data_IF_577645862294
#
_entry.id   IF_577645862294
#
_cell.length_a   1.000
_cell.length_b   1.000
_cell.length_c   1.000
_cell.angle_alpha   90.00
_cell.angle_beta   90.00
_cell.angle_gamma   90.00
#
_symmetry.space_group_name_H-M   'P 1'
#
loop_
_entity.id
_entity.type
_entity.pdbx_description
1 polymer ?
#
# COMPACT_ATOMS: atom_id res chain seq x y z
N UNK A 1 5.81 -10.61 -16.41
CA UNK A 1 6.02 -12.09 -16.73
C UNK A 1 4.99 -13.03 -16.06
N UNK A 2 4.87 -13.04 -14.55
CA UNK A 2 3.75 -14.23 -14.13
C UNK A 2 2.33 -14.34 -14.40
N UNK A 3 1.96 -13.15 -14.55
CA UNK A 3 0.51 -12.71 -14.97
C UNK A 3 0.40 -12.94 -16.48
N UNK A 4 1.00 -13.14 -17.47
CA UNK A 4 1.16 -13.58 -18.13
C UNK A 4 1.48 -14.88 -19.28
N UNK A 5 2.24 -15.76 -18.15
CA UNK A 5 3.05 -17.04 -18.04
C UNK A 5 1.44 -17.79 -18.04
N UNK A 6 0.76 -17.13 -16.73
CA UNK A 6 -0.71 -17.97 -15.96
C UNK A 6 -1.88 -17.57 -16.08
N UNK A 7 -2.22 -17.18 -16.99
CA UNK A 7 -3.58 -15.98 -17.28
C UNK A 7 -4.61 -16.86 -16.86
N UNK A 8 -4.73 -18.01 -16.55
CA UNK A 8 -5.46 -18.75 -15.49
C UNK A 8 -5.87 -17.81 -14.06
N UNK A 9 -4.53 -17.40 -13.78
CA UNK A 9 -4.48 -16.56 -12.12
C UNK A 9 -4.49 -15.46 -12.41
N UNK A 10 -5.36 -15.14 -11.29
CA UNK A 10 -5.37 -13.47 -11.65
C UNK A 10 -4.11 -12.94 -10.29
N UNK A 11 -3.49 -12.28 -10.88
CA UNK A 11 -2.64 -11.75 -10.06
C UNK A 11 -2.77 -9.94 -9.48
N UNK A 12 -2.65 -9.79 -8.72
CA UNK A 12 -2.61 -8.48 -8.24
C UNK A 12 -1.43 -7.68 -7.61
N UNK A 13 -0.63 -6.50 -7.74
CA UNK A 13 0.10 -5.98 -6.77
C UNK A 13 -0.62 -4.91 -6.36
N UNK A 14 -0.96 -4.70 -5.33
CA UNK A 14 -1.51 -3.71 -3.87
C UNK A 14 -0.34 -3.03 -3.38
N UNK A 15 -0.32 -1.96 -3.82
CA UNK A 15 0.20 -0.26 -2.91
C UNK A 15 -0.95 0.02 -1.68
N UNK A 16 -0.52 -0.73 -0.73
CA UNK A 16 -1.70 -0.20 0.94
C UNK A 16 -1.84 1.21 1.05
N UNK A 17 -0.68 2.22 0.48
CA UNK A 17 -0.27 3.54 0.82
C UNK A 17 0.86 3.58 2.31
N UNK A 18 0.81 4.39 2.84
CA UNK A 18 1.35 4.82 3.99
C UNK A 18 0.43 4.05 5.60
N UNK A 19 1.04 3.17 6.16
CA UNK A 19 -0.12 2.63 6.97
C UNK A 19 0.35 2.26 8.61
N UNK A 20 -0.31 2.71 9.77
CA UNK A 20 0.15 2.81 10.93
C UNK A 20 0.32 1.50 11.34
N UNK A 21 1.36 1.28 11.12
CA UNK A 21 2.14 -0.54 11.47
C UNK A 21 3.40 -0.43 12.34
N UNK A 22 4.11 -1.70 13.06
CA UNK A 22 5.61 -1.03 13.14
C UNK A 22 6.56 -1.36 12.13
N UNK A 23 5.77 -1.69 10.82
CA UNK A 23 6.89 -1.26 9.89
C UNK A 23 7.60 0.15 9.95
N UNK A 24 6.04 0.87 9.47
CA UNK A 24 6.15 2.56 9.64
C UNK A 24 6.65 3.06 10.29
N UNK A 25 6.91 2.36 12.06
CA UNK A 25 7.23 3.28 12.78
C UNK A 25 8.93 2.70 12.94
N UNK A 26 9.29 1.35 12.64
CA UNK A 26 10.53 1.21 11.84
C UNK A 26 11.23 1.69 11.16
N UNK A 27 11.02 2.64 9.83
CA UNK A 27 11.24 3.40 8.88
C UNK A 27 11.77 4.83 9.73
N UNK A 28 10.31 5.58 10.38
CA UNK A 28 10.91 6.02 10.85
C UNK A 28 11.81 6.72 12.22
N UNK A 29 12.05 5.05 12.70
CA UNK A 29 13.29 5.39 13.69
C UNK A 29 14.62 5.05 13.40
N UNK A 30 14.95 4.16 12.36
CA UNK A 30 15.94 3.60 11.85
C UNK A 30 16.63 4.08 10.39
N UNK A 31 15.71 4.91 9.37
CA UNK A 31 16.12 5.07 8.31
C UNK A 31 17.62 5.93 8.34
N UNK A 32 18.57 5.80 7.69
CA UNK A 32 19.38 6.73 7.24
C UNK A 32 19.40 8.20 6.52
N UNK A 33 18.60 8.13 5.98
CA UNK A 33 18.04 9.50 5.25
C UNK A 33 17.39 10.50 6.50
N UNK A 34 17.64 11.46 6.41
CA UNK A 34 17.42 12.31 7.35
C UNK A 34 15.95 12.96 7.06
N UNK A 35 15.97 13.11 5.71
CA UNK A 35 14.78 13.69 5.06
C UNK A 35 13.28 12.93 5.21
N UNK A 36 13.39 11.95 4.69
CA UNK A 36 12.30 10.36 5.18
C UNK A 36 12.52 10.21 6.56
N UNK A 37 13.24 10.47 7.08
CA UNK A 37 13.10 10.51 8.88
C UNK A 37 11.85 11.44 9.46
N UNK A 38 12.37 12.18 9.04
CA UNK A 38 11.37 13.98 9.55
C UNK A 38 10.14 13.81 8.44
N UNK A 39 9.73 13.64 7.49
CA UNK A 39 9.02 13.47 6.58
C UNK A 39 7.79 12.07 7.14
N UNK A 40 8.47 10.70 7.61
CA UNK A 40 7.65 9.60 8.12
C UNK A 40 7.25 10.62 9.70
N UNK A 41 8.41 11.01 10.41
CA UNK A 41 8.17 11.58 11.91
C UNK A 41 6.49 12.30 11.70
N UNK A 42 6.54 13.62 10.86
CA UNK A 42 5.23 14.44 10.84
C UNK A 42 4.54 13.84 9.89
N UNK A 43 4.64 12.64 9.51
CA UNK A 43 3.20 12.16 8.71
C UNK A 43 2.64 11.34 10.03
N UNK A 44 3.12 10.66 10.58
CA UNK A 44 2.72 9.84 11.88
C UNK A 44 2.23 10.54 13.33
N UNK A 45 2.98 11.58 13.60
CA UNK A 45 2.44 13.19 14.50
C UNK A 45 1.40 13.55 14.25
N UNK A 46 1.36 13.85 12.90
CA UNK A 46 -0.23 14.21 12.23
C UNK A 46 -1.39 13.31 11.60
N UNK A 47 -1.25 11.83 12.16
CA UNK A 47 -1.77 11.04 11.91
C UNK A 47 -2.63 11.00 10.43
N UNK A 48 -1.55 11.32 9.24
CA UNK A 48 -2.02 11.61 8.18
C UNK A 48 -1.33 10.00 7.32
N UNK A 49 -1.00 8.91 8.03
CA UNK A 49 -1.12 7.87 7.77
C UNK A 49 -2.21 6.22 7.61
N UNK A 50 -2.34 5.87 6.89
CA UNK A 50 -3.70 5.29 6.90
C UNK A 50 -3.96 4.19 8.05
N UNK A 51 -5.33 3.67 8.64
CA UNK A 51 -5.18 2.10 9.46
C UNK A 51 -4.86 1.17 8.65
N UNK A 52 -4.60 -0.33 9.32
CA UNK A 52 -5.03 -1.23 8.95
C UNK A 52 -6.23 -1.54 8.01
N UNK A 53 -7.74 -1.19 9.13
CA UNK A 53 -8.79 -1.25 8.21
C UNK A 53 -8.89 -0.47 7.16
N UNK A 54 -8.86 0.72 6.77
CA UNK A 54 -9.12 1.19 5.63
C UNK A 54 -8.44 0.87 4.84
N UNK A 55 -6.67 0.25 4.62
CA UNK A 55 -6.07 -0.02 3.35
C UNK A 55 -6.86 -1.76 2.85
N UNK A 56 -7.51 -2.39 3.91
CA UNK A 56 -7.98 -3.93 3.72
C UNK A 56 -8.91 -3.91 3.49
N UNK A 57 -9.78 -2.53 3.51
CA UNK A 57 -11.31 -1.96 2.91
C UNK A 57 -11.47 -2.26 1.66
N UNK A 58 -10.35 -1.33 1.09
CA UNK A 58 -9.89 -1.00 -0.19
C UNK A 58 -9.31 -2.03 -0.80
N UNK A 59 -8.96 -3.01 -0.66
CA UNK A 59 -8.29 -4.02 -0.72
C UNK A 59 -9.48 -5.10 -1.55
N UNK A 60 -10.06 -5.64 -0.24
CA UNK A 60 -10.83 -6.69 -0.46
C UNK A 60 -11.67 -6.25 -1.53
N UNK A 61 -12.49 -4.42 -1.52
CA UNK A 61 -13.04 -4.13 -2.31
C UNK A 61 -12.75 -4.08 -3.86
N UNK A 62 -11.51 -3.95 -4.10
CA UNK A 62 -10.81 -4.03 -5.27
C UNK A 62 -10.95 -5.55 -5.76
N UNK A 63 -10.66 -6.70 -4.88
CA UNK A 63 -10.60 -8.30 -4.92
C UNK A 63 -12.07 -8.38 -5.41
N UNK A 64 -12.99 -7.84 -4.98
CA UNK A 64 -14.33 -8.38 -5.13
C UNK A 64 -15.06 -7.51 -6.26
N UNK A 65 -14.43 -6.45 -6.88
CA UNK A 65 -14.88 -5.82 -8.15
C UNK A 65 -14.27 -6.12 -9.13
N UNK A 66 -12.87 -6.46 -9.02
CA UNK A 66 -11.97 -6.81 -10.08
C UNK A 66 -11.70 -5.85 -11.41
N UNK A 67 -11.90 -4.85 -10.81
CA UNK A 67 -11.97 -3.77 -11.86
C UNK A 67 -10.21 -3.16 -12.47
N UNK A 68 -9.33 -4.46 -12.17
CA UNK A 68 -7.55 -4.33 -12.79
C UNK A 68 -7.46 -5.17 -13.57
N UNK A 69 -6.97 -5.59 -14.17
CA UNK A 69 -6.37 -6.69 -15.12
C UNK A 69 -4.96 -7.38 -14.26
N UNK A 70 -5.18 -8.69 -14.62
CA UNK A 70 -3.94 -9.28 -13.78
C UNK A 70 -2.75 -9.04 -14.28
N UNK A 71 -2.25 -8.74 -13.01
CA UNK A 71 -0.49 -8.43 -12.95
C UNK A 71 -0.33 -6.76 -12.76
N UNK A 72 -1.55 -5.59 -12.72
CA UNK A 72 -1.65 -4.37 -12.47
C UNK A 72 -0.90 -4.12 -11.22
N UNK A 73 -0.19 -2.89 -11.18
CA UNK A 73 -0.26 -2.11 -10.39
C UNK A 73 -1.32 -1.36 -9.22
N UNK A 74 -1.82 -1.04 -8.58
CA UNK A 74 -2.50 -0.47 -7.68
C UNK A 74 -2.29 0.08 -6.73
N UNK A 75 -2.25 1.75 -6.22
CA UNK A 75 -2.47 2.05 -5.26
C UNK A 75 -3.04 2.40 -4.41
N UNK A 76 -3.57 2.28 -3.19
CA UNK A 76 -4.87 2.65 -2.12
C UNK A 76 -4.98 4.20 -2.64
N UNK A 77 -4.41 5.18 -3.17
CA UNK A 77 -5.10 6.13 -3.73
C UNK A 77 -5.57 6.29 -5.25
N UNK A 78 -5.54 5.31 -6.05
CA UNK A 78 -5.68 4.86 -7.00
C UNK A 78 -6.92 5.13 -7.49
N UNK A 79 -7.61 5.83 -8.58
CA UNK A 79 -9.47 6.17 -9.04
C UNK A 79 -9.66 4.98 -9.56
N UNK A 80 -10.16 3.52 -9.31
CA UNK A 80 -10.40 2.30 -9.68
C UNK A 80 -11.70 1.84 -9.03
#
# INVERSE_FOLDING_TARGET
>A
VFAEEFPQVNVLNYAPGPVETDMLATVAQTTIDEELRKETDDMRSHSKQLTTEQTVSRLIGLLRDQKYKSGDHVDYYDDI
#
